data_IF_355032632533
#
_entry.id   IF_355032632533
#
_cell.length_a   1.000
_cell.length_b   1.000
_cell.length_c   1.000
_cell.angle_alpha   90.00
_cell.angle_beta   90.00
_cell.angle_gamma   90.00
#
_symmetry.space_group_name_H-M   'P 1'
#
loop_
_entity.id
_entity.type
_entity.pdbx_description
1 polymer ?
#
# COMPACT_ATOMS: atom_id res chain seq x y z
N UNK A 1 16.24 91.12 -44.21
CA UNK A 1 17.29 90.34 -44.44
C UNK A 1 17.07 88.64 -44.03
N UNK A 2 16.75 88.13 -45.03
CA UNK A 2 17.29 87.47 -46.12
C UNK A 2 18.47 86.43 -45.36
N UNK A 3 18.76 85.13 -44.93
CA UNK A 3 19.61 84.23 -46.16
C UNK A 3 18.84 82.58 -45.81
N UNK A 4 18.97 81.82 -46.77
CA UNK A 4 18.34 80.90 -47.33
C UNK A 4 19.77 80.19 -46.75
N UNK A 5 19.73 78.65 -46.26
CA UNK A 5 19.98 77.82 -46.73
C UNK A 5 19.43 76.05 -46.66
N UNK A 6 19.03 75.46 -47.81
CA UNK A 6 18.06 74.12 -47.56
C UNK A 6 19.18 73.45 -47.30
N UNK A 7 19.26 72.89 -46.20
CA UNK A 7 20.68 72.04 -46.70
C UNK A 7 19.54 70.53 -46.76
N UNK A 8 19.81 70.12 -48.03
CA UNK A 8 19.53 68.81 -48.41
C UNK A 8 19.61 67.73 -48.40
N UNK A 9 18.55 67.26 -46.88
CA UNK A 9 18.56 65.68 -46.88
C UNK A 9 18.35 64.95 -47.83
N UNK A 10 19.76 64.71 -48.30
CA UNK A 10 19.66 63.26 -49.58
C UNK A 10 19.77 62.29 -48.64
N UNK A 11 17.87 61.85 -48.65
CA UNK A 11 17.87 60.52 -48.12
C UNK A 11 18.49 59.34 -49.35
N UNK A 12 19.62 58.80 -49.27
CA UNK A 12 20.35 58.10 -49.92
C UNK A 12 19.61 56.98 -50.17
N UNK A 13 19.15 56.83 -51.12
CA UNK A 13 18.00 55.77 -51.56
C UNK A 13 18.98 54.61 -51.78
N UNK A 14 19.46 53.96 -50.81
CA UNK A 14 20.22 52.40 -51.32
C UNK A 14 18.89 51.43 -51.63
N UNK A 15 18.71 51.09 -52.80
CA UNK A 15 17.32 50.14 -53.28
C UNK A 15 17.72 48.46 -53.12
N UNK A 16 19.11 48.54 -52.27
CA UNK A 16 19.37 46.93 -51.83
C UNK A 16 19.36 46.47 -50.08
N UNK A 17 19.18 47.88 -49.43
CA UNK A 17 19.23 47.54 -48.08
C UNK A 17 17.89 47.46 -47.17
N UNK A 18 17.27 48.54 -47.86
CA UNK A 18 15.54 47.82 -47.28
C UNK A 18 15.24 46.35 -47.36
N UNK A 19 15.08 45.98 -48.71
CA UNK A 19 14.65 44.83 -48.67
C UNK A 19 15.39 43.74 -47.78
N UNK A 20 16.30 43.94 -47.60
CA UNK A 20 17.57 42.64 -47.13
C UNK A 20 16.86 43.29 -45.40
N UNK A 21 16.60 44.12 -44.47
CA UNK A 21 16.60 44.34 -43.63
C UNK A 21 14.56 44.26 -43.45
N UNK A 22 13.93 44.54 -44.15
CA UNK A 22 12.68 43.82 -43.74
C UNK A 22 12.68 42.29 -44.05
N UNK A 23 13.07 41.71 -44.47
CA UNK A 23 12.98 40.38 -45.02
C UNK A 23 13.69 40.20 -43.66
N UNK A 24 14.80 40.19 -43.09
CA UNK A 24 15.34 39.77 -41.44
C UNK A 24 14.50 40.08 -40.95
N UNK A 25 14.01 41.53 -40.05
CA UNK A 25 12.35 41.54 -39.34
C UNK A 25 11.54 40.61 -39.65
N UNK A 26 11.18 39.90 -40.62
CA UNK A 26 10.41 38.73 -41.32
C UNK A 26 10.65 37.79 -40.36
N UNK A 27 11.90 37.67 -40.23
CA UNK A 27 12.67 36.06 -40.41
C UNK A 27 12.41 36.13 -38.79
N UNK A 28 13.06 37.14 -38.05
CA UNK A 28 12.70 37.28 -36.59
C UNK A 28 11.60 37.27 -36.24
N UNK A 29 10.77 38.06 -36.29
CA UNK A 29 9.04 37.62 -36.33
C UNK A 29 8.47 36.43 -36.14
N UNK A 30 8.86 35.53 -37.14
CA UNK A 30 8.62 33.90 -37.33
C UNK A 30 9.78 33.58 -36.14
N UNK A 31 10.31 33.23 -35.79
CA UNK A 31 11.15 32.92 -34.82
C UNK A 31 10.40 33.03 -33.36
N UNK A 32 9.76 34.29 -33.02
CA UNK A 32 9.09 34.77 -31.96
C UNK A 32 8.02 34.16 -32.02
N UNK A 33 7.57 34.24 -33.19
CA UNK A 33 6.20 32.96 -33.05
C UNK A 33 6.39 31.89 -32.54
N UNK A 34 7.14 31.28 -33.23
CA UNK A 34 7.63 29.71 -32.86
C UNK A 34 8.02 29.87 -31.48
N UNK A 35 8.70 30.53 -31.00
CA UNK A 35 9.12 30.72 -29.57
C UNK A 35 7.83 30.60 -28.34
N UNK A 36 7.05 31.37 -29.13
CA UNK A 36 5.70 31.78 -28.13
C UNK A 36 4.81 30.78 -28.47
N UNK A 37 4.81 30.07 -29.31
CA UNK A 37 3.75 28.18 -29.81
C UNK A 37 4.79 27.72 -28.66
N UNK A 38 6.14 27.63 -28.85
CA UNK A 38 6.16 26.68 -27.76
C UNK A 38 6.26 26.71 -26.55
N UNK A 39 6.69 27.90 -26.09
CA UNK A 39 5.68 28.32 -24.34
C UNK A 39 4.73 27.57 -24.28
N UNK A 40 3.63 28.26 -25.20
CA UNK A 40 2.15 28.17 -24.81
C UNK A 40 2.22 25.86 -24.92
N UNK A 41 2.36 25.59 -25.62
CA UNK A 41 3.07 23.93 -25.64
C UNK A 41 3.60 23.32 -24.32
N UNK A 42 4.85 24.22 -24.09
CA UNK A 42 5.56 23.26 -22.87
C UNK A 42 4.52 23.68 -21.76
N UNK A 43 3.51 25.10 -21.43
CA UNK A 43 2.67 25.50 -20.61
C UNK A 43 1.56 24.18 -20.19
N UNK A 44 1.04 24.29 -21.33
CA UNK A 44 -0.36 23.27 -21.26
C UNK A 44 0.62 21.93 -21.09
N UNK A 45 1.53 21.40 -21.00
CA UNK A 45 2.10 20.10 -21.40
C UNK A 45 2.39 20.06 -19.66
N UNK A 46 2.85 20.83 -18.86
CA UNK A 46 3.06 20.85 -17.45
C UNK A 46 1.88 20.78 -16.77
N UNK A 47 0.96 21.83 -17.33
CA UNK A 47 -0.88 21.81 -16.94
C UNK A 47 -1.15 20.49 -16.38
N UNK A 48 -1.20 19.80 -17.70
CA UNK A 48 -1.72 18.55 -17.83
C UNK A 48 -0.77 17.65 -16.65
N UNK A 49 0.29 17.59 -16.64
CA UNK A 49 1.29 16.67 -16.41
C UNK A 49 0.97 17.02 -14.42
N UNK A 50 0.92 18.12 -14.13
CA UNK A 50 0.65 18.58 -12.67
C UNK A 50 -1.35 17.71 -12.54
N UNK A 51 -2.28 17.88 -13.54
CA UNK A 51 -3.02 17.37 -12.99
C UNK A 51 -2.92 15.96 -12.67
N UNK A 52 -2.70 15.33 -13.84
CA UNK A 52 -2.32 13.94 -13.87
C UNK A 52 -1.32 13.04 -12.65
N UNK A 53 -0.62 14.45 -12.00
CA UNK A 53 0.21 13.44 -10.98
C UNK A 53 -1.16 13.89 -9.50
N UNK A 54 -1.76 14.96 -9.57
CA UNK A 54 -2.85 14.93 -8.69
C UNK A 54 -3.71 13.92 -8.31
N UNK A 55 -4.48 13.89 -9.88
CA UNK A 55 -5.31 11.94 -10.11
C UNK A 55 -4.15 11.16 -9.35
N UNK A 56 -3.40 10.68 -9.42
CA UNK A 56 -2.39 9.57 -9.53
C UNK A 56 -2.41 9.22 -7.77
N UNK A 57 -2.09 10.84 -7.22
CA UNK A 57 -1.84 10.86 -5.85
C UNK A 57 -3.37 10.78 -4.99
N UNK A 58 -3.85 11.24 -5.60
CA UNK A 58 -5.77 10.78 -5.01
C UNK A 58 -6.20 8.72 -5.48
N UNK A 59 -6.28 8.75 -6.37
CA UNK A 59 -6.22 6.99 -6.41
C UNK A 59 -5.55 6.38 -5.84
N UNK A 60 -4.16 6.85 -5.32
CA UNK A 60 -3.28 6.14 -4.61
C UNK A 60 -3.83 6.42 -2.91
N UNK A 61 -3.80 7.63 -2.76
CA UNK A 61 -4.26 7.56 -1.14
C UNK A 61 -5.63 6.80 -0.70
N UNK A 62 -6.80 6.97 -1.88
CA UNK A 62 -8.16 6.33 -1.70
C UNK A 62 -7.83 4.71 -1.54
N UNK A 63 -6.78 4.08 -2.43
CA UNK A 63 -6.52 2.87 -2.38
C UNK A 63 -5.94 2.24 -1.26
N UNK A 64 -5.06 3.37 -0.25
CA UNK A 64 -4.01 2.85 0.98
C UNK A 64 -5.75 3.05 1.84
N UNK A 65 -6.28 3.89 1.94
CA UNK A 65 -7.03 3.96 3.16
C UNK A 65 -8.41 2.70 2.74
N UNK A 66 -8.53 1.72 1.24
CA UNK A 66 -9.14 1.02 1.40
C UNK A 66 -8.61 -0.21 1.98
N UNK A 67 -7.07 0.11 2.03
CA UNK A 67 -6.37 -1.48 2.40
C UNK A 67 -6.46 -1.14 3.90
N UNK A 68 -6.20 0.13 4.41
CA UNK A 68 -6.48 0.25 5.69
C UNK A 68 -7.43 -0.13 6.89
N UNK A 69 -8.18 0.07 5.92
CA UNK A 69 -9.99 -0.36 6.38
C UNK A 69 -10.12 -2.05 6.24
N UNK A 70 -9.64 -2.68 5.04
CA UNK A 70 -10.28 -4.29 4.86
C UNK A 70 -8.97 -4.78 5.77
N UNK A 71 -7.59 -4.19 6.56
CA UNK A 71 -6.44 -4.82 7.34
C UNK A 71 -7.56 -5.05 8.51
N UNK A 72 -8.17 -3.88 9.02
CA UNK A 72 -8.39 -3.81 10.60
C UNK A 72 -9.75 -4.70 10.36
N UNK A 73 -10.67 -4.52 9.38
CA UNK A 73 -11.65 -5.97 9.05
C UNK A 73 -11.13 -7.25 9.28
N UNK A 74 -10.01 -7.79 9.01
CA UNK A 74 -9.48 -8.76 8.97
C UNK A 74 -9.06 -8.84 9.97
N UNK A 75 -8.20 -8.07 10.64
CA UNK A 75 -7.49 -8.63 11.82
C UNK A 75 -9.01 -8.74 12.73
N UNK A 76 -9.87 -7.93 13.17
CA UNK A 76 -11.05 -8.18 13.66
C UNK A 76 -11.57 -9.13 13.82
N UNK A 77 -11.61 -9.92 12.54
CA UNK A 77 -12.43 -11.57 12.01
C UNK A 77 -11.79 -12.39 12.41
N UNK A 78 -10.55 -11.86 12.82
CA UNK A 78 -9.12 -13.34 13.34
C UNK A 78 -9.37 -13.38 14.96
N UNK A 79 -9.18 -11.96 15.48
CA UNK A 79 -9.95 -12.29 16.94
C UNK A 79 -10.87 -12.87 17.19
N UNK A 80 -12.03 -12.41 16.39
CA UNK A 80 -13.68 -12.63 17.02
C UNK A 80 -12.88 -14.63 16.40
N UNK A 81 -12.76 -15.25 16.22
CA UNK A 81 -12.53 -16.78 15.03
C UNK A 81 -11.59 -17.38 16.56
N UNK A 82 -10.46 -16.51 16.72
CA UNK A 82 -9.62 -17.08 17.76
C UNK A 82 -10.18 -17.65 18.97
N UNK A 83 -10.95 -16.27 19.51
CA UNK A 83 -11.88 -16.60 20.58
C UNK A 83 -13.30 -17.90 20.44
N UNK A 84 -13.62 -17.43 19.76
CA UNK A 84 -14.28 -18.38 19.41
C UNK A 84 -14.22 -19.67 19.45
N UNK A 85 -12.80 -20.28 18.77
CA UNK A 85 -12.00 -21.42 18.58
C UNK A 85 -11.81 -21.62 20.17
N UNK A 86 -11.05 -20.78 20.82
CA UNK A 86 -10.98 -20.90 22.17
C UNK A 86 -12.20 -21.32 22.91
N UNK A 87 -13.09 -20.95 22.87
CA UNK A 87 -14.20 -21.18 23.29
C UNK A 87 -14.80 -22.75 23.10
N UNK A 88 -14.53 -23.13 22.15
CA UNK A 88 -15.26 -24.17 21.49
C UNK A 88 -14.16 -25.43 21.87
N UNK A 89 -13.11 -24.75 21.90
CA UNK A 89 -11.77 -25.90 22.10
C UNK A 89 -12.09 -26.42 23.56
N UNK A 90 -12.51 -25.39 24.64
CA UNK A 90 -13.01 -26.26 26.33
C UNK A 90 -13.62 -26.67 25.89
N UNK A 91 -15.01 -26.85 25.60
CA UNK A 91 -16.06 -27.52 25.59
C UNK A 91 -15.55 -28.78 24.98
N UNK A 92 -14.99 -29.09 23.86
CA UNK A 92 -14.62 -30.32 23.40
C UNK A 92 -13.97 -30.91 24.03
N UNK A 93 -12.63 -30.10 24.85
CA UNK A 93 -12.00 -31.38 25.63
C UNK A 93 -12.51 -31.72 26.76
N UNK A 94 -13.38 -30.66 27.74
CA UNK A 94 -13.90 -31.19 28.78
C UNK A 94 -15.16 -32.43 28.55
N UNK A 95 -15.93 -32.13 27.26
CA UNK A 95 -16.55 -33.60 26.88
C UNK A 95 -16.11 -34.46 26.44
N UNK A 96 -14.87 -34.60 25.57
CA UNK A 96 -13.58 -35.92 25.79
C UNK A 96 -12.90 -36.18 26.79
N UNK A 97 -12.89 -35.48 28.12
CA UNK A 97 -11.91 -35.49 29.13
C UNK A 97 -13.23 -36.34 30.19
N UNK A 98 -14.37 -36.17 30.10
CA UNK A 98 -15.39 -36.67 30.64
C UNK A 98 -15.49 -38.45 30.40
N UNK A 99 -15.61 -38.71 29.36
CA UNK A 99 -15.31 -39.86 27.85
C UNK A 99 -14.75 -40.56 28.59
N UNK A 100 -13.25 -40.33 28.27
CA UNK A 100 -11.91 -40.96 29.08
C UNK A 100 -12.39 -41.33 30.96
N UNK A 101 -12.29 -40.31 31.19
CA UNK A 101 -12.74 -40.42 32.93
C UNK A 101 -13.48 -41.87 32.57
N UNK A 102 -14.52 -41.75 32.07
CA UNK A 102 -15.39 -42.65 32.41
C UNK A 102 -14.96 -44.83 31.58
N UNK A 103 -14.06 -44.22 30.51
CA UNK A 103 -13.73 -45.66 30.46
C UNK A 103 -12.52 -45.80 31.77
N UNK A 104 -11.74 -44.76 31.88
CA UNK A 104 -11.00 -44.95 33.11
C UNK A 104 -10.98 -45.99 34.35
N UNK A 105 -12.64 -45.25 34.66
CA UNK A 105 -13.23 -46.32 35.65
C UNK A 105 -13.35 -47.83 35.23
N UNK A 106 -13.67 -47.94 34.06
CA UNK A 106 -13.64 -49.82 33.53
C UNK A 106 -12.81 -49.63 32.85
N UNK A 107 -11.42 -49.24 33.34
CA UNK A 107 -10.56 -50.09 32.73
C UNK A 107 -9.90 -51.04 33.67
N UNK A 108 -9.92 -52.38 33.34
CA UNK A 108 -9.19 -53.50 34.26
C UNK A 108 -7.48 -53.90 34.00
N UNK A 109 -7.25 -53.57 33.24
CA UNK A 109 -5.73 -53.33 32.60
C UNK A 109 -4.65 -52.43 32.96
N UNK A 110 -3.73 -52.40 33.36
CA UNK A 110 -2.71 -52.01 33.87
C UNK A 110 -1.83 -51.02 32.56
N UNK A 111 -2.26 -51.44 31.29
CA UNK A 111 -1.19 -50.50 30.42
C UNK A 111 -2.56 -50.03 29.77
N UNK A 112 -3.33 -50.11 29.76
CA UNK A 112 -4.70 -49.70 29.40
C UNK A 112 -5.14 -48.37 30.01
N UNK A 113 -4.85 -48.78 31.58
CA UNK A 113 -5.25 -48.12 32.04
C UNK A 113 -4.18 -45.86 32.62
N UNK A 114 -2.77 -46.68 32.14
CA UNK A 114 -1.50 -46.10 31.73
C UNK A 114 -2.04 -45.02 30.59
N UNK A 115 -2.15 -45.74 29.23
CA UNK A 115 -2.59 -45.06 28.32
C UNK A 115 -3.86 -43.48 28.61
N UNK A 116 -4.97 -44.28 29.26
CA UNK A 116 -5.52 -43.35 29.44
C UNK A 116 -5.27 -42.50 30.68
N UNK A 117 -4.67 -42.43 31.01
CA UNK A 117 -4.05 -41.48 32.49
C UNK A 117 -3.35 -40.39 31.40
N UNK A 118 -2.28 -40.86 30.77
CA UNK A 118 -1.40 -40.08 29.46
C UNK A 118 -2.22 -39.24 29.08
N UNK A 119 -3.44 -39.62 28.39
CA UNK A 119 -4.05 -39.20 27.41
C UNK A 119 -4.61 -37.66 28.64
N UNK A 120 -5.45 -38.07 29.57
CA UNK A 120 -5.93 -37.21 30.46
C UNK A 120 -4.34 -36.38 30.56
N UNK A 121 -3.36 -36.43 30.90
CA UNK A 121 -2.67 -35.89 31.37
C UNK A 121 -2.30 -34.77 29.72
N UNK A 122 -2.22 -34.82 28.76
CA UNK A 122 -1.75 -34.36 27.59
C UNK A 122 -3.22 -33.11 27.60
N UNK A 123 -4.09 -33.47 27.91
CA UNK A 123 -5.34 -32.91 27.58
C UNK A 123 -5.60 -31.58 29.04
N UNK A 124 -5.07 -32.15 30.18
CA UNK A 124 -4.97 -31.20 31.14
C UNK A 124 -3.65 -30.30 30.99
N UNK A 125 -2.53 -31.05 30.03
CA UNK A 125 -1.56 -29.46 29.73
C UNK A 125 -0.80 -29.84 30.97
N UNK A 126 -0.33 -31.02 31.70
CA UNK A 126 0.04 -31.35 32.95
C UNK A 126 1.59 -31.30 32.54
N UNK A 127 2.43 -30.46 33.40
CA UNK A 127 3.72 -30.42 33.42
C UNK A 127 4.51 -31.96 33.17
N UNK A 128 5.69 -31.26 32.99
CA UNK A 128 7.02 -32.45 32.40
C UNK A 128 7.06 -33.64 34.13
N UNK A 129 6.80 -32.91 35.18
CA UNK A 129 6.84 -33.48 36.45
C UNK A 129 5.57 -33.88 36.85
N UNK A 130 4.58 -33.55 36.33
CA UNK A 130 2.93 -33.59 37.04
C UNK A 130 3.00 -35.54 36.00
N UNK A 131 3.41 -35.24 34.63
CA UNK A 131 3.61 -36.50 33.59
C UNK A 131 4.15 -37.53 34.02
N UNK A 132 5.52 -37.26 35.06
CA UNK A 132 6.25 -38.32 35.14
C UNK A 132 6.31 -38.75 36.57
N UNK A 133 4.90 -38.33 37.37
CA UNK A 133 4.29 -38.84 38.76
C UNK A 133 3.09 -39.68 38.37
N UNK A 134 2.55 -39.43 36.95
CA UNK A 134 1.63 -40.58 36.22
C UNK A 134 2.62 -41.96 36.12
N UNK A 135 3.57 -42.09 35.78
CA UNK A 135 4.15 -43.23 35.46
C UNK A 135 5.26 -44.16 36.26
N UNK A 136 5.66 -43.48 37.39
CA UNK A 136 5.77 -44.11 38.43
C UNK A 136 4.78 -44.67 39.34
N UNK A 137 3.59 -44.17 39.57
CA UNK A 137 2.62 -44.47 40.31
C UNK A 137 1.86 -45.72 39.45
N UNK A 138 1.87 -46.31 37.92
CA UNK A 138 1.59 -47.41 37.06
C UNK A 138 2.50 -48.36 37.34
N UNK A 139 3.76 -48.42 38.44
CA UNK A 139 4.86 -49.81 39.06
C UNK A 139 4.57 -50.40 39.86
N UNK A 140 3.00 -49.80 40.60
CA UNK A 140 2.90 -50.25 42.06
C UNK A 140 1.68 -51.39 41.69
#
# INVERSE_FOLDING_TARGET
PLSTSPNSTQVLFVPGTTAAVETRNIFYEQQLVKKEKQIIELRNAMHIAELNVRDIQQASLTKDLQHFEMVEKLKDEIRILEGKLKFLSVDSNMEYLRNIFVQLLHCDSSSRRKHILKAIGAVLKLSVTEMRAIEKHNLQ
#
